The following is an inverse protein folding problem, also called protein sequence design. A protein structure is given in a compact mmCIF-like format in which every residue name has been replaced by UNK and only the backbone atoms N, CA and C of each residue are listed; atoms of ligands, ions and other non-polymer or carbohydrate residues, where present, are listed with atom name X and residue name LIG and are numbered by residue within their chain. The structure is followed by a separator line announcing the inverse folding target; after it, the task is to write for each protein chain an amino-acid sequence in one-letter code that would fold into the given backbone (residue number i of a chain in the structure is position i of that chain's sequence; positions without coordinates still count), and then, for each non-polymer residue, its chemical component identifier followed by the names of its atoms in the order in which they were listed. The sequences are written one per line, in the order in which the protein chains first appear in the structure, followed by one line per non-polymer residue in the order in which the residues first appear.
data_IF_660764797324
#
_entry.id   IF_660764797324
#
_cell.length_a   1.000
_cell.length_b   1.000
_cell.length_c   1.000
_cell.angle_alpha   90.00
_cell.angle_beta   90.00
_cell.angle_gamma   90.00
#
_symmetry.space_group_name_H-M   'P 1'
#
loop_
_entity.id
_entity.type
_entity.pdbx_description
1 polymer ?
#
# COMPACT_ATOMS: atom_id res chain seq x y z
N UNK A 1 16.49 3.28 -4.88
CA UNK A 1 15.51 3.20 -5.39
C UNK A 1 14.38 3.51 -4.30
N UNK A 2 13.36 4.09 -4.90
CA UNK A 2 12.26 3.92 -4.10
C UNK A 2 11.12 3.39 -4.14
N UNK A 3 10.42 2.25 -3.10
CA UNK A 3 9.39 1.52 -3.51
C UNK A 3 8.33 1.58 -2.39
N UNK A 4 6.95 2.32 -3.04
CA UNK A 4 5.91 2.71 -2.46
C UNK A 4 5.11 1.50 -2.44
N UNK A 5 4.28 0.86 -0.84
CA UNK A 5 3.43 0.18 -0.99
C UNK A 5 2.32 0.73 -0.69
N UNK A 6 1.04 0.03 -1.77
CA UNK A 6 -0.18 0.73 -1.67
C UNK A 6 -1.35 0.16 -0.57
N UNK A 7 -1.59 0.64 0.70
CA UNK A 7 -2.78 0.22 1.07
C UNK A 7 -3.80 0.96 1.29
N UNK A 8 -5.24 -0.13 0.74
CA UNK A 8 -6.27 1.17 0.80
C UNK A 8 -7.03 -0.02 1.74
N UNK A 9 -8.03 0.44 2.72
CA UNK A 9 -8.93 0.58 4.03
C UNK A 9 -8.18 -1.41 4.80
N UNK A 10 -6.94 -1.03 4.59
CA UNK A 10 -6.10 -2.13 5.63
C UNK A 10 -5.88 -2.89 5.03
N UNK A 11 -5.74 -2.67 3.29
CA UNK A 11 -5.29 -4.30 2.14
C UNK A 11 -4.33 -3.60 1.36
N UNK A 12 -3.15 -4.38 1.44
CA UNK A 12 -2.34 -4.59 0.73
C UNK A 12 -2.94 -4.36 -1.20
N UNK A 13 -2.73 -3.40 -1.59
CA UNK A 13 -3.03 -3.57 -3.16
C UNK A 13 -1.60 -4.03 -4.19
N UNK A 14 -0.39 -3.86 -3.47
CA UNK A 14 0.80 -4.25 -4.38
C UNK A 14 1.66 -2.72 -3.87
N UNK A 15 2.49 -2.37 -5.15
CA UNK A 15 3.62 -1.86 -4.80
C UNK A 15 4.28 -1.12 -6.52
N UNK A 16 4.67 -0.01 -6.31
CA UNK A 16 4.46 1.09 -7.40
C UNK A 16 6.05 1.14 -7.12
N UNK A 17 6.66 2.31 -8.00
CA UNK A 17 8.05 2.94 -7.95
C UNK A 17 7.94 4.35 -7.98
N UNK A 18 6.71 4.56 -8.41
CA UNK A 18 6.19 6.27 -8.05
C UNK A 18 4.72 6.21 -7.60
N UNK A 19 4.70 7.39 -6.56
CA UNK A 19 3.46 7.77 -6.12
C UNK A 19 2.30 7.88 -7.36
N UNK A 20 2.48 8.44 -8.51
CA UNK A 20 1.40 8.39 -9.44
C UNK A 20 1.36 7.15 -10.32
N UNK A 21 2.04 6.22 -9.74
CA UNK A 21 1.38 4.91 -10.88
C UNK A 21 0.52 4.03 -9.38
N UNK A 22 0.00 4.50 -8.14
CA UNK A 22 -0.93 4.26 -7.10
C UNK A 22 -1.70 3.79 -7.11
N UNK A 23 -2.69 4.91 -8.15
CA UNK A 23 -3.72 4.69 -8.62
C UNK A 23 -4.06 3.69 -9.28
N UNK A 24 -2.99 3.27 -10.55
CA UNK A 24 -3.54 1.95 -10.99
C UNK A 24 -4.07 0.91 -10.27
N UNK A 25 -3.63 0.52 -9.46
CA UNK A 25 -3.47 -0.44 -8.01
C UNK A 25 -4.87 -0.47 -7.38
N UNK A 26 -5.72 -0.65 -8.29
CA UNK A 26 -7.47 -0.87 -7.66
C UNK A 26 -8.19 -2.07 -7.23
N UNK A 27 -7.71 -3.46 -7.00
CA UNK A 27 -7.61 -4.31 -6.39
C UNK A 27 -6.79 -5.07 -6.17
N UNK A 28 -7.24 -5.94 -4.72
CA UNK A 28 -5.87 -7.17 -4.54
C UNK A 28 -5.41 -7.76 -5.81
N UNK A 29 -3.84 -7.97 -5.44
CA UNK A 29 -3.72 -9.64 -6.38
C UNK A 29 -4.31 -10.62 -6.29
N UNK A 30 -4.22 -11.07 -6.62
CA UNK A 30 -4.20 -12.46 -6.83
C UNK A 30 -3.54 -13.61 -5.73
N UNK A 31 -4.51 -14.21 -4.88
CA UNK A 31 -3.26 -14.73 -3.62
C UNK A 31 -2.85 -13.99 -2.52
N UNK A 32 -3.48 -13.08 -2.53
CA UNK A 32 -3.03 -11.72 -1.03
C UNK A 32 -4.39 -11.75 -0.58
N UNK A 33 -4.47 -11.99 0.64
CA UNK A 33 -5.68 -12.15 1.21
C UNK A 33 -5.39 -10.78 2.67
N UNK A 34 -6.05 -10.71 3.66
CA UNK A 34 -6.22 -9.71 4.76
C UNK A 34 -4.78 -9.60 5.62
N UNK A 35 -4.49 -11.35 5.68
CA UNK A 35 -3.41 -11.60 6.41
C UNK A 35 -1.72 -11.01 5.73
N UNK A 36 -1.90 -11.30 4.49
CA UNK A 36 -0.88 -10.46 4.06
C UNK A 36 -0.46 -9.15 4.79
N UNK A 37 -1.25 -8.13 4.83
CA UNK A 37 -1.60 -6.96 5.27
C UNK A 37 -0.67 -7.24 6.76
N UNK A 38 -1.01 -7.94 7.63
CA UNK A 38 -0.82 -7.99 8.92
C UNK A 38 1.21 -7.68 9.20
N UNK A 39 2.03 -8.53 7.99
CA UNK A 39 2.90 -8.44 7.90
C UNK A 39 3.76 -7.14 8.01
N UNK A 40 2.90 -6.01 7.19
CA UNK A 40 3.42 -4.46 6.81
C UNK A 40 2.95 -3.95 8.43
N UNK A 41 1.73 -4.40 9.45
CA UNK A 41 0.87 -3.54 10.20
C UNK A 41 2.11 -2.74 11.15
N UNK A 42 3.13 -4.69 11.61
CA UNK A 42 3.86 -3.85 13.07
C UNK A 42 5.22 -2.50 12.79
N UNK A 43 5.90 -2.38 11.39
CA UNK A 43 6.72 -1.71 10.58
C UNK A 43 5.45 -0.24 10.76
N UNK A 44 4.52 -0.37 10.31
CA UNK A 44 3.56 0.71 10.05
C UNK A 44 3.28 1.41 11.72
N UNK A 45 3.20 0.46 12.48
CA UNK A 45 2.93 0.79 13.90
C UNK A 45 3.82 1.44 14.75
N UNK A 46 4.90 1.20 14.29
CA UNK A 46 6.14 1.97 14.96
C UNK A 46 6.43 3.03 14.16
N UNK A 47 5.99 3.52 12.70
CA UNK A 47 6.55 4.49 12.72
C UNK A 47 7.58 4.33 11.38
N UNK A 48 8.20 3.75 11.22
CA UNK A 48 9.55 2.93 10.81
C UNK A 48 9.32 3.82 9.04
N UNK A 49 8.10 3.95 8.55
CA UNK A 49 8.16 4.45 7.00
C UNK A 49 7.22 5.83 7.00
N UNK A 50 7.37 6.67 5.93
CA UNK A 50 6.65 7.49 5.50
C UNK A 50 5.19 7.17 4.88
N UNK A 51 4.71 7.94 5.51
CA UNK A 51 2.68 8.15 4.96
C UNK A 51 2.99 9.42 3.93
N UNK A 52 2.42 8.32 2.64
CA UNK A 52 1.80 9.27 1.70
C UNK A 52 0.73 9.42 1.46
N UNK A 53 -0.36 10.15 2.30
CA UNK A 53 -1.65 10.33 1.65
C UNK A 53 -1.99 10.10 -0.02
N UNK A 54 -2.89 9.81 -0.47
CA UNK A 54 -3.22 8.93 -1.93
C UNK A 54 -4.71 10.36 -1.80
N UNK A 55 -4.70 10.82 -2.72
CA UNK A 55 -6.20 11.91 -2.68
C UNK A 55 -7.12 10.88 -3.53
N UNK A 56 -8.26 10.53 -3.34
CA UNK A 56 -9.39 9.94 -4.35
C UNK A 56 -9.32 10.76 -5.48
N UNK A 57 -9.50 9.88 -6.57
CA UNK A 57 -9.54 10.08 -7.82
C UNK A 57 -10.65 11.17 -7.62
N UNK A 58 -10.77 12.43 -8.37
CA UNK A 58 -11.83 13.04 -8.87
C UNK A 58 -13.08 12.09 -9.23
#
# INVERSE_FOLDING_TARGET
MTRYHVIHNWLWLGAVETLAQAQTLTQLPAGFDHDGYKILCKPLLRGDFTLHPLQPGL
#
